data_IF_685345115631
#
_entry.id   IF_685345115631
#
_cell.length_a   1.000
_cell.length_b   1.000
_cell.length_c   1.000
_cell.angle_alpha   90.00
_cell.angle_beta   90.00
_cell.angle_gamma   90.00
#
_symmetry.space_group_name_H-M   'P 1'
#
loop_
_entity.id
_entity.type
_entity.pdbx_description
1 polymer ?
#
# COMPACT_ATOMS: atom_id res chain seq x y z
N UNK A 1 6.23 1.60 28.12
CA UNK A 1 5.50 3.35 27.24
C UNK A 1 6.03 2.56 25.83
N UNK A 2 4.76 1.59 25.47
CA UNK A 2 4.41 1.04 24.17
C UNK A 2 3.89 1.82 23.04
N UNK A 3 4.34 2.95 22.66
CA UNK A 3 3.51 3.28 21.37
C UNK A 3 4.25 3.21 20.04
N UNK A 4 4.30 1.79 19.21
CA UNK A 4 5.15 1.36 18.26
C UNK A 4 4.94 -0.20 17.80
N UNK A 5 3.89 0.03 16.99
CA UNK A 5 3.50 -0.92 16.13
C UNK A 5 2.11 -1.15 15.39
N UNK A 6 1.35 -1.23 16.82
CA UNK A 6 -0.31 -1.95 16.06
C UNK A 6 -1.44 -1.14 14.91
N UNK A 7 -0.75 0.05 14.29
CA UNK A 7 -1.33 1.54 13.92
C UNK A 7 -0.78 1.25 11.86
N UNK A 8 0.03 0.62 11.43
CA UNK A 8 1.01 1.01 10.65
C UNK A 8 -0.03 0.05 9.14
N UNK A 9 -0.42 -1.33 9.61
CA UNK A 9 -1.21 -1.99 8.63
C UNK A 9 -2.55 -1.47 7.90
N UNK A 10 -3.02 -1.07 9.67
CA UNK A 10 -5.06 -0.83 8.94
C UNK A 10 -4.97 0.13 7.87
N UNK A 11 -3.64 1.77 8.12
CA UNK A 11 -3.86 2.84 7.01
C UNK A 11 -4.09 2.31 5.55
N UNK A 12 -3.35 1.50 5.24
CA UNK A 12 -3.26 1.15 3.94
C UNK A 12 -4.19 -0.30 4.02
N UNK A 13 -4.47 -0.47 4.78
CA UNK A 13 -5.76 -1.86 4.03
C UNK A 13 -6.82 -0.79 4.15
N UNK A 14 -7.30 0.05 4.09
CA UNK A 14 -7.95 0.89 3.59
C UNK A 14 -8.78 1.42 2.39
N UNK A 15 -7.56 1.91 1.72
CA UNK A 15 -7.22 2.37 0.55
C UNK A 15 -7.92 1.42 -0.15
N UNK A 16 -8.22 0.24 -0.52
CA UNK A 16 -7.38 -1.01 -1.24
C UNK A 16 -9.17 -1.84 -1.03
N UNK A 17 -10.77 -1.46 -1.15
CA UNK A 17 -11.76 -1.31 -1.06
C UNK A 17 -11.99 -2.42 -2.25
N UNK A 18 -11.71 -3.77 -2.47
CA UNK A 18 -11.94 -5.12 -3.62
C UNK A 18 -11.00 -5.18 -3.96
N UNK A 19 -9.66 -5.29 -3.38
CA UNK A 19 -8.44 -6.56 -3.42
C UNK A 19 -8.82 -7.31 -2.93
N UNK A 20 -8.18 -8.60 -3.48
CA UNK A 20 -7.78 -9.62 -3.17
C UNK A 20 -6.82 -9.42 -2.29
N UNK A 21 -7.16 -10.49 -0.62
CA UNK A 21 -6.40 -10.24 0.03
C UNK A 21 -4.67 -10.55 0.17
N UNK A 22 -4.58 -11.43 -0.75
CA UNK A 22 -3.37 -12.13 -1.24
C UNK A 22 -2.55 -10.70 -2.24
N UNK A 23 -3.05 -10.04 -3.12
CA UNK A 23 -2.63 -8.89 -3.67
C UNK A 23 -2.22 -7.77 -2.29
N UNK A 24 -2.70 -7.53 -1.69
CA UNK A 24 -2.81 -6.77 -0.39
C UNK A 24 -1.48 -7.05 0.59
N UNK A 25 -1.05 -8.95 0.70
CA UNK A 25 -0.47 -8.80 1.45
C UNK A 25 0.97 -8.71 0.62
N UNK A 26 0.74 -8.87 -0.74
CA UNK A 26 2.04 -8.90 -1.66
C UNK A 26 2.43 -7.58 -1.67
N UNK A 27 1.77 -6.88 -1.86
CA UNK A 27 1.94 -5.35 -1.32
C UNK A 27 2.31 -4.56 -0.67
N UNK A 28 1.91 -4.93 0.77
CA UNK A 28 3.08 -4.87 1.88
C UNK A 28 4.31 -5.76 2.03
N UNK A 29 4.31 -6.79 1.24
CA UNK A 29 5.90 -7.30 1.31
C UNK A 29 6.89 -6.85 0.59
N UNK A 30 6.07 -6.37 -1.31
CA UNK A 30 6.68 -6.31 -2.00
C UNK A 30 6.96 -4.97 -1.82
N UNK A 31 6.00 -3.82 -1.49
CA UNK A 31 6.52 -1.95 -1.60
C UNK A 31 6.40 -1.76 0.02
N UNK A 32 7.04 -2.40 0.82
CA UNK A 32 7.35 -2.02 2.53
C UNK A 32 8.31 -1.17 2.41
N UNK A 33 8.98 -0.72 1.11
CA UNK A 33 10.03 0.57 1.36
C UNK A 33 8.99 1.90 1.03
N UNK A 34 8.35 1.89 -0.36
CA UNK A 34 7.25 3.42 0.14
C UNK A 34 6.49 3.35 1.19
N UNK A 35 5.78 2.02 1.67
CA UNK A 35 5.27 2.33 3.37
C UNK A 35 6.38 3.27 4.55
N UNK A 36 7.34 2.58 4.18
CA UNK A 36 8.52 3.35 5.34
C UNK A 36 8.31 4.93 5.24
N UNK A 37 8.76 4.76 3.07
CA UNK A 37 8.74 6.31 3.05
C UNK A 37 7.74 7.19 3.49
N UNK A 38 6.70 7.12 3.21
CA UNK A 38 5.46 7.11 3.74
C UNK A 38 5.22 7.65 5.52
N UNK A 39 5.62 6.86 5.86
CA UNK A 39 5.80 6.98 7.71
C UNK A 39 6.87 8.43 7.74
N UNK A 40 7.76 8.10 7.09
CA UNK A 40 8.80 9.07 7.64
C UNK A 40 8.15 10.05 6.82
N UNK A 41 7.45 10.68 5.55
CA UNK A 41 7.01 12.00 5.49
C UNK A 41 5.95 12.06 6.34
N UNK A 42 5.40 11.41 7.02
CA UNK A 42 3.93 11.62 8.05
C UNK A 42 4.15 12.36 9.32
N UNK A 43 5.67 11.55 9.46
CA UNK A 43 5.98 12.03 10.79
C UNK A 43 6.71 13.61 10.84
N UNK A 44 7.57 13.92 9.40
CA UNK A 44 8.01 14.90 9.06
C UNK A 44 7.09 15.93 8.63
N UNK A 45 5.59 15.84 8.48
CA UNK A 45 4.51 16.95 7.97
C UNK A 45 3.60 16.67 9.35
N UNK A 46 3.82 16.02 10.34
CA UNK A 46 2.47 16.22 11.76
C UNK A 46 1.31 15.23 11.32
N UNK A 47 1.71 14.15 10.59
CA UNK A 47 0.88 13.34 10.00
C UNK A 47 -0.41 13.48 8.92
N UNK A 48 -0.02 14.78 8.23
CA UNK A 48 -0.71 15.61 7.20
C UNK A 48 -0.06 14.86 5.86
N UNK A 49 -1.25 13.70 6.01
CA UNK A 49 -1.32 12.60 4.47
C UNK A 49 -0.92 13.78 3.20
N UNK A 50 -2.19 14.64 3.20
CA UNK A 50 -2.16 15.30 1.93
C UNK A 50 -0.66 16.13 1.47
N UNK A 51 0.26 15.96 2.19
CA UNK A 51 1.85 16.29 2.01
C UNK A 51 2.96 15.48 1.94
N UNK A 52 2.06 14.38 1.93
CA UNK A 52 2.68 13.09 1.47
C UNK A 52 2.11 12.33 0.10
N UNK A 53 1.78 13.00 -0.59
CA UNK A 53 1.08 12.39 -1.83
C UNK A 53 2.00 11.63 -2.58
N UNK A 54 3.47 12.04 -3.01
CA UNK A 54 4.32 11.80 -3.47
C UNK A 54 4.70 10.24 -3.19
N UNK A 55 5.19 10.16 -1.93
CA UNK A 55 5.35 8.71 -1.34
C UNK A 55 4.23 7.76 -1.03
N UNK A 56 3.36 8.54 -1.47
CA UNK A 56 1.29 7.71 -1.28
C UNK A 56 1.38 6.79 -2.99
N UNK A 57 1.73 7.86 -4.01
CA UNK A 57 2.04 7.76 -5.54
C UNK A 57 2.30 6.79 -5.82
N UNK A 58 3.81 6.84 -5.09
CA UNK A 58 5.06 5.54 -5.25
C UNK A 58 4.54 4.27 -4.54
N UNK A 59 3.54 4.36 -3.50
CA UNK A 59 3.35 3.16 -3.33
C UNK A 59 1.67 2.77 -3.64
N UNK A 60 1.20 3.36 -4.49
CA UNK A 60 -0.02 3.20 -5.22
C UNK A 60 0.84 2.38 -6.44
N UNK A 61 1.49 3.27 -7.07
CA UNK A 61 2.30 2.80 -8.35
C UNK A 61 3.00 1.25 -8.29
N UNK A 62 3.25 0.79 -7.03
CA UNK A 62 4.02 -0.29 -6.68
C UNK A 62 2.78 -1.55 -6.61
N UNK A 63 1.85 -0.82 -6.05
CA UNK A 63 0.72 -1.95 -6.17
C UNK A 63 -0.07 -2.41 -6.93
N UNK A 64 -0.12 -1.25 -8.36
CA UNK A 64 -0.83 -1.46 -9.29
C UNK A 64 0.06 -2.52 -10.07
N UNK A 65 1.57 -2.32 -10.25
CA UNK A 65 2.17 -3.21 -10.96
C UNK A 65 2.04 -4.84 -10.48
N UNK A 66 1.72 -5.06 -9.18
CA UNK A 66 1.44 -6.23 -8.53
C UNK A 66 0.35 -6.95 -8.60
N UNK A 67 -0.39 -5.69 -8.60
CA UNK A 67 -1.99 -6.22 -9.04
C UNK A 67 -1.41 -6.35 -10.75
N UNK A 68 -1.44 -5.79 -11.64
CA UNK A 68 -1.43 -6.30 -12.92
C UNK A 68 -0.46 -7.36 -13.14
N UNK A 69 0.27 -8.08 -12.63
CA UNK A 69 1.09 -9.30 -12.93
C UNK A 69 0.32 -10.01 -12.00
N UNK A 70 -0.15 -10.19 -11.30
CA UNK A 70 -1.07 -11.21 -10.61
C UNK A 70 -2.41 -11.28 -11.10
N UNK A 71 -3.28 -10.25 -11.60
CA UNK A 71 -4.38 -10.32 -12.00
C UNK A 71 -3.94 -10.80 -13.52
N UNK A 72 -2.92 -10.82 -14.03
CA UNK A 72 -2.94 -11.79 -15.05
C UNK A 72 -3.12 -12.77 -15.47
N UNK A 73 -3.07 -13.39 -13.75
CA UNK A 73 -3.26 -15.29 -13.62
C UNK A 73 -4.58 -15.30 -13.80
N UNK A 74 -5.37 -14.34 -13.47
CA UNK A 74 -7.00 -14.55 -13.48
C UNK A 74 -8.05 -13.37 -14.59
N UNK A 75 -7.07 -13.54 -15.73
CA UNK A 75 -8.51 -13.80 -17.11
C UNK A 75 -8.68 -14.44 -17.86
N UNK A 76 -9.40 -15.51 -16.83
CA UNK A 76 -10.17 -16.56 -17.69
C UNK A 76 -10.56 -15.75 -18.59
N UNK A 77 -10.06 -16.22 -20.20
CA UNK A 77 -11.20 -16.10 -21.15
C UNK A 77 -12.82 -16.73 -20.86
N UNK A 78 -13.61 -15.50 -21.13
CA UNK A 78 -15.43 -16.09 -20.91
C UNK A 78 -15.76 -15.07 -22.52
N UNK A 79 -16.01 -15.41 -23.51
CA UNK A 79 -16.32 -15.21 -24.56
C UNK A 79 -16.46 -15.06 -25.89
#
# INVERSE_FOLDING_TARGET
>A
MDVSTKTNEDHFLRRDKGVSPEIQRLCQSKCKRYACDIQKCLERNSYQEKSCWKEIAYWDICCDKIKAKNGKSVAVPHS
#
